data_IF_832096495801
#
_entry.id   IF_832096495801
#
_cell.length_a   1.000
_cell.length_b   1.000
_cell.length_c   1.000
_cell.angle_alpha   90.00
_cell.angle_beta   90.00
_cell.angle_gamma   90.00
#
_symmetry.space_group_name_H-M   'P 1'
#
loop_
_entity.id
_entity.type
_entity.pdbx_description
1 polymer ?
#
# COMPACT_ATOMS: atom_id res chain seq x y z
N UNK A 1 -18.81 -26.09 34.17
CA UNK A 1 -18.99 -24.77 34.47
C UNK A 1 -17.48 -23.64 33.95
N UNK A 2 -16.74 -23.83 34.40
CA UNK A 2 -15.25 -23.45 34.09
C UNK A 2 -14.94 -23.89 32.83
N UNK A 3 -14.70 -24.95 32.54
CA UNK A 3 -14.57 -25.67 30.93
C UNK A 3 -14.94 -25.09 30.16
N UNK A 4 -15.97 -25.07 30.13
CA UNK A 4 -16.96 -24.69 29.68
C UNK A 4 -17.08 -22.92 29.05
N UNK A 5 -16.55 -22.24 29.73
CA UNK A 5 -16.03 -21.26 29.57
C UNK A 5 -14.57 -20.58 28.94
N UNK A 6 -14.03 -21.23 29.07
CA UNK A 6 -12.74 -21.66 28.82
C UNK A 6 -12.47 -21.63 27.23
N UNK A 7 -13.55 -22.95 26.87
CA UNK A 7 -13.45 -23.13 25.46
C UNK A 7 -13.84 -22.59 24.25
N UNK A 8 -15.50 -21.63 25.33
CA UNK A 8 -15.99 -20.78 24.46
C UNK A 8 -15.24 -19.21 24.12
N UNK A 9 -14.50 -19.25 24.95
CA UNK A 9 -13.79 -17.89 25.13
C UNK A 9 -12.86 -17.99 23.84
N UNK A 10 -12.20 -19.18 23.97
CA UNK A 10 -10.72 -19.23 22.91
C UNK A 10 -11.94 -19.57 21.45
N UNK A 11 -12.50 -19.78 21.44
CA UNK A 11 -13.43 -20.29 19.88
C UNK A 11 -13.55 -18.38 19.86
N UNK A 12 -14.33 -18.08 20.13
CA UNK A 12 -14.67 -16.56 20.15
C UNK A 12 -13.74 -15.42 20.00
N UNK A 13 -12.08 -15.59 20.36
CA UNK A 13 -11.61 -15.57 20.17
C UNK A 13 -10.33 -16.07 18.60
N UNK A 14 -10.51 -16.96 18.56
CA UNK A 14 -10.02 -17.33 16.98
C UNK A 14 -10.99 -17.33 16.04
N UNK A 15 -12.37 -16.64 15.85
CA UNK A 15 -13.35 -16.33 15.48
C UNK A 15 -12.97 -15.09 14.86
N UNK A 16 -13.60 -14.16 15.83
CA UNK A 16 -12.57 -12.60 16.06
C UNK A 16 -11.14 -12.62 15.04
N UNK A 17 -9.71 -13.49 15.59
CA UNK A 17 -9.21 -12.99 14.65
C UNK A 17 -8.90 -13.57 13.27
N UNK A 18 -9.48 -14.43 12.77
CA UNK A 18 -10.29 -14.82 11.51
C UNK A 18 -10.76 -13.87 11.13
N UNK A 19 -11.78 -12.92 11.50
CA UNK A 19 -12.71 -11.78 11.09
C UNK A 19 -11.41 -11.08 10.66
N UNK A 20 -11.08 -10.47 11.77
CA UNK A 20 -9.54 -9.57 11.58
C UNK A 20 -8.79 -9.62 10.28
N UNK A 21 -8.23 -11.12 10.11
CA UNK A 21 -7.13 -11.17 9.35
C UNK A 21 -7.49 -10.89 8.29
N UNK A 22 -9.26 -11.56 7.72
CA UNK A 22 -9.42 -10.81 5.97
C UNK A 22 -9.99 -9.58 6.43
N UNK A 23 -9.91 -8.89 7.47
CA UNK A 23 -10.62 -7.83 6.96
C UNK A 23 -9.45 -6.92 6.58
N UNK A 24 -8.02 -7.10 7.40
CA UNK A 24 -7.05 -6.34 7.27
C UNK A 24 -6.46 -6.77 5.92
N UNK A 25 -6.70 -7.93 5.41
CA UNK A 25 -5.94 -8.25 4.75
C UNK A 25 -6.80 -7.73 3.15
N UNK A 26 -8.12 -7.44 2.58
CA UNK A 26 -8.63 -6.88 2.08
C UNK A 26 -8.43 -4.86 2.31
N UNK A 27 -7.92 -5.11 3.43
CA UNK A 27 -8.05 -3.33 3.32
C UNK A 27 -6.58 -2.63 2.93
N UNK A 28 -5.01 -3.92 3.15
CA UNK A 28 -3.89 -3.85 2.74
C UNK A 28 -3.68 -3.46 0.60
N UNK A 29 -5.07 -4.83 0.32
CA UNK A 29 -4.82 -5.23 -1.03
C UNK A 29 -5.53 -4.14 -1.67
N UNK A 30 -6.48 -3.06 -0.80
CA UNK A 30 -6.48 -1.50 -1.44
C UNK A 30 -5.12 -0.54 -1.38
N UNK A 31 -5.04 -0.87 -3.14
CA UNK A 31 -4.00 -0.57 -3.36
C UNK A 31 -3.88 1.19 -2.75
N UNK A 32 -2.95 1.48 -2.02
CA UNK A 32 -2.71 3.19 -2.21
C UNK A 32 -2.51 3.20 -3.54
N UNK A 33 -3.61 3.65 -4.56
CA UNK A 33 -3.31 4.19 -5.82
C UNK A 33 -2.22 5.47 -5.30
N UNK A 34 -0.88 4.92 -5.75
CA UNK A 34 0.46 5.45 -6.22
C UNK A 34 0.33 6.51 -7.19
N UNK A 35 -0.37 7.99 -6.89
CA UNK A 35 -1.01 8.34 -7.64
C UNK A 35 0.36 8.63 -9.01
N UNK A 36 0.10 8.01 -9.99
CA UNK A 36 1.06 7.87 -11.22
C UNK A 36 1.79 9.00 -11.55
N UNK A 37 3.11 8.79 -11.10
CA UNK A 37 4.25 9.96 -11.01
C UNK A 37 4.10 11.01 -12.47
N UNK A 38 3.49 10.28 -13.61
CA UNK A 38 3.24 10.73 -14.87
C UNK A 38 2.40 12.59 -14.91
N UNK A 39 2.31 12.65 -13.75
CA UNK A 39 1.06 13.95 -13.26
C UNK A 39 1.47 15.01 -12.34
N UNK A 40 3.03 14.53 -12.53
CA UNK A 40 3.77 15.84 -11.37
C UNK A 40 4.13 16.99 -12.31
N UNK A 41 3.81 17.91 -12.29
CA UNK A 41 4.39 18.96 -13.17
C UNK A 41 5.96 19.45 -12.64
N UNK A 42 6.75 18.87 -11.74
CA UNK A 42 7.75 18.96 -11.57
C UNK A 42 8.44 18.13 -12.15
N UNK A 43 8.04 16.97 -12.36
CA UNK A 43 8.53 15.87 -13.37
C UNK A 43 9.25 16.45 -14.94
N UNK A 44 8.33 16.75 -15.30
CA UNK A 44 8.51 17.62 -16.77
C UNK A 44 9.33 18.63 -17.05
N UNK A 45 9.92 19.59 -16.17
CA UNK A 45 10.79 20.42 -15.95
C UNK A 45 12.21 20.00 -16.22
N UNK A 46 11.96 18.68 -15.52
CA UNK A 46 13.73 18.10 -15.06
C UNK A 46 14.45 17.29 -16.48
N UNK A 47 13.48 16.64 -17.42
CA UNK A 47 13.48 15.84 -18.59
C UNK A 47 13.89 16.91 -19.31
N UNK A 48 13.59 18.21 -19.27
CA UNK A 48 13.44 18.72 -21.03
C UNK A 48 14.75 19.96 -19.99
N UNK A 49 15.50 20.36 -19.33
CA UNK A 49 16.36 20.85 -18.93
C UNK A 49 18.16 19.53 -18.79
N UNK A 50 17.54 18.41 -18.89
CA UNK A 50 18.99 17.34 -19.27
C UNK A 50 18.98 17.23 -20.57
N UNK A 51 18.24 17.44 -21.30
CA UNK A 51 17.98 16.84 -23.01
C UNK A 51 19.04 18.41 -23.09
N UNK A 52 18.72 19.73 -22.99
CA UNK A 52 19.39 20.79 -23.45
C UNK A 52 20.59 20.88 -23.18
N UNK A 53 21.23 20.40 -22.28
CA UNK A 53 22.68 20.11 -22.06
C UNK A 53 23.04 19.31 -22.96
N UNK A 54 22.94 18.07 -23.09
CA UNK A 54 23.62 17.26 -23.74
C UNK A 54 23.92 17.23 -25.32
N UNK A 55 22.94 18.06 -25.71
CA UNK A 55 22.62 18.65 -27.35
C UNK A 55 23.74 19.68 -27.68
N UNK A 56 24.58 20.25 -26.74
CA UNK A 56 25.45 21.50 -27.31
C UNK A 56 27.03 20.28 -26.65
N UNK A 57 26.91 19.69 -25.92
CA UNK A 57 28.86 18.81 -25.70
C UNK A 57 28.95 18.39 -27.11
N UNK A 58 27.91 17.57 -27.85
CA UNK A 58 28.13 16.79 -28.98
C UNK A 58 28.51 17.35 -30.22
N UNK A 59 28.94 18.78 -30.02
CA UNK A 59 29.44 19.92 -31.76
C UNK A 59 30.59 20.36 -31.49
#
# INVERSE_FOLDING_TARGET
MLTTIIILSVIIVFVILLLSVITTNKAYQYKHTIDPLEENPHIASELDEQNHEQKNEQK
#
